data_IF_096898595205
#
_entry.id   IF_096898595205
#
_cell.length_a   1.000
_cell.length_b   1.000
_cell.length_c   1.000
_cell.angle_alpha   90.00
_cell.angle_beta   90.00
_cell.angle_gamma   90.00
#
_symmetry.space_group_name_H-M   'P 1'
#
loop_
_entity.id
_entity.type
_entity.pdbx_description
1 polymer ?
#
# COMPACT_ATOMS: atom_id res chain seq x y z
N UNK A 1 21.51 8.89 5.57
CA UNK A 1 20.25 8.20 4.74
C UNK A 1 19.84 9.51 4.29
N UNK A 2 19.21 9.87 3.62
CA UNK A 2 18.51 11.20 3.01
C UNK A 2 17.35 11.05 3.59
N UNK A 3 16.47 12.18 4.51
CA UNK A 3 15.61 12.92 5.36
C UNK A 3 14.30 12.82 4.16
N UNK A 4 14.64 12.16 2.80
CA UNK A 4 13.84 12.23 1.49
C UNK A 4 12.45 10.90 1.76
N UNK A 5 12.87 9.89 2.49
CA UNK A 5 12.39 8.81 2.67
C UNK A 5 11.32 8.52 3.14
N UNK A 6 11.42 9.78 4.60
CA UNK A 6 9.73 9.68 5.14
C UNK A 6 8.95 10.53 5.32
N UNK A 7 9.25 11.64 3.77
CA UNK A 7 8.20 12.13 3.30
C UNK A 7 6.84 11.51 3.06
N UNK A 8 5.63 12.17 3.80
CA UNK A 8 4.11 11.55 3.21
C UNK A 8 3.88 12.44 2.13
N UNK A 9 3.86 11.79 0.87
CA UNK A 9 3.30 12.23 -0.42
C UNK A 9 2.20 11.63 -1.17
N UNK A 10 2.32 9.88 -1.31
CA UNK A 10 1.72 9.37 -2.07
C UNK A 10 0.02 9.28 -1.46
N UNK A 11 -1.19 9.15 -2.39
CA UNK A 11 -2.32 8.89 -1.88
C UNK A 11 -2.57 7.34 -1.78
N UNK A 12 -3.61 7.32 -1.59
CA UNK A 12 -4.02 5.88 -1.35
C UNK A 12 -4.78 5.46 -2.59
N UNK A 13 -4.66 6.08 -3.88
CA UNK A 13 -4.98 5.69 -5.37
C UNK A 13 -3.89 5.70 -5.88
N UNK A 14 -2.78 6.40 -5.17
CA UNK A 14 -1.36 5.72 -5.79
C UNK A 14 -0.85 4.39 -5.60
N UNK A 15 -1.10 4.07 -4.37
CA UNK A 15 -0.52 2.70 -3.63
C UNK A 15 -1.56 1.54 -4.61
N UNK A 16 -2.49 1.51 -4.43
CA UNK A 16 -3.98 0.95 -5.56
C UNK A 16 -3.44 0.74 -7.02
N UNK A 17 -2.80 1.59 -7.30
CA UNK A 17 -2.40 1.84 -9.02
C UNK A 17 -0.81 0.90 -8.87
N UNK A 18 -0.48 1.46 -7.84
CA UNK A 18 1.50 0.44 -7.63
C UNK A 18 0.96 -0.95 -7.59
N UNK A 19 0.14 -1.21 -6.80
CA UNK A 19 -0.60 -2.61 -6.99
C UNK A 19 -1.34 -3.77 -7.97
N UNK A 20 -2.04 -2.99 -8.88
CA UNK A 20 -2.57 -3.24 -9.70
C UNK A 20 -1.53 -3.70 -10.53
N UNK A 21 -0.41 -2.60 -10.92
CA UNK A 21 0.45 -2.74 -11.87
C UNK A 21 1.72 -3.96 -11.45
N UNK A 22 1.71 -4.46 -10.47
CA UNK A 22 2.53 -5.49 -10.19
C UNK A 22 1.83 -6.65 -10.34
N UNK A 23 0.36 -6.30 -10.01
CA UNK A 23 -0.65 -7.77 -9.80
C UNK A 23 -0.87 -7.92 -11.48
N UNK A 24 -0.57 -7.37 -12.56
CA UNK A 24 -1.22 -7.26 -13.70
C UNK A 24 -2.65 -6.78 -13.72
N UNK A 25 -3.27 -6.38 -13.53
CA UNK A 25 -4.13 -6.26 -13.33
C UNK A 25 -4.87 -4.42 -13.18
N UNK A 26 -6.11 -4.29 -13.17
CA UNK A 26 -6.59 -2.73 -13.39
C UNK A 26 -7.04 -2.21 -12.12
N UNK A 27 -6.79 -1.09 -11.59
CA UNK A 27 -7.23 -0.26 -9.96
C UNK A 27 -8.50 -0.39 -9.93
N UNK A 28 -9.41 -0.21 -10.55
CA UNK A 28 -10.62 -0.86 -10.41
C UNK A 28 -11.36 -2.33 -10.52
N UNK A 29 -10.37 -3.09 -10.15
CA UNK A 29 -10.50 -4.34 -10.26
C UNK A 29 -10.72 -4.43 -8.27
N UNK A 30 -11.88 -5.34 -8.29
CA UNK A 30 -12.42 -5.19 -6.60
C UNK A 30 -11.26 -6.22 -5.92
N UNK A 31 -10.52 -7.11 -6.66
CA UNK A 31 -9.31 -8.25 -6.05
C UNK A 31 -8.08 -7.11 -5.40
N UNK A 32 -7.93 -5.78 -6.31
CA UNK A 32 -7.11 -5.17 -6.19
C UNK A 32 -7.72 -4.03 -4.63
N UNK A 33 -8.64 -3.83 -4.42
CA UNK A 33 -9.29 -3.58 -2.94
C UNK A 33 -8.76 -4.45 -1.73
N UNK A 34 -9.44 -5.61 -2.16
CA UNK A 34 -9.08 -6.20 -1.19
C UNK A 34 -7.51 -7.07 -0.96
N UNK A 35 -6.52 -6.86 -2.00
CA UNK A 35 -5.29 -7.37 -2.18
C UNK A 35 -4.84 -5.85 -1.42
N UNK A 36 -4.94 -4.47 -1.48
CA UNK A 36 -4.66 -3.18 -0.70
C UNK A 36 -4.66 -3.36 0.87
N UNK A 37 -6.44 -3.59 1.32
CA UNK A 37 -6.66 -4.06 2.48
C UNK A 37 -5.31 -5.16 3.20
N UNK A 38 -5.35 -6.24 2.32
CA UNK A 38 -4.82 -7.22 2.93
C UNK A 38 -3.33 -6.68 3.05
N UNK A 39 -2.38 -6.06 2.11
CA UNK A 39 -1.17 -5.55 2.65
C UNK A 39 -0.67 -4.82 3.76
N UNK A 40 -2.24 -3.48 3.79
CA UNK A 40 -1.88 -2.55 4.81
C UNK A 40 -2.25 -3.45 6.53
N UNK A 41 -2.91 -4.72 6.65
CA UNK A 41 -3.02 -5.71 7.38
C UNK A 41 -1.78 -6.04 7.67
N UNK A 42 -0.76 -6.30 6.57
CA UNK A 42 0.17 -6.98 6.75
C UNK A 42 1.75 -5.60 7.68
N UNK A 43 1.62 -4.80 7.24
CA UNK A 43 2.11 -3.69 7.61
C UNK A 43 1.88 -3.23 8.90
N UNK A 44 0.67 -3.02 9.04
CA UNK A 44 0.11 -2.57 10.29
C UNK A 44 0.22 -3.70 11.47
N UNK A 45 0.31 -5.01 11.46
CA UNK A 45 0.65 -6.21 11.92
C UNK A 45 2.12 -5.98 12.33
N UNK A 46 2.84 -5.90 11.34
CA UNK A 46 4.00 -5.64 11.83
C UNK A 46 4.76 -3.87 12.18
N UNK A 47 3.47 -3.38 12.40
CA UNK A 47 4.24 -2.07 13.41
C UNK A 47 3.85 -1.63 14.98
N UNK A 48 4.53 -1.15 15.74
CA UNK A 48 4.27 -0.92 17.16
C UNK A 48 3.22 -0.76 17.68
N UNK A 49 2.11 0.47 16.99
CA UNK A 49 0.91 0.49 17.01
C UNK A 49 0.17 0.77 15.85
N UNK A 50 -0.73 -0.57 15.65
CA UNK A 50 -1.22 -1.18 14.26
C UNK A 50 -2.35 -0.34 13.87
N UNK A 51 -3.03 0.47 15.23
CA UNK A 51 -4.38 1.17 15.14
C UNK A 51 -3.86 2.02 14.21
N UNK A 52 -2.88 3.05 14.68
CA UNK A 52 -2.65 4.15 14.16
C UNK A 52 -2.10 3.60 12.26
N UNK A 53 -1.61 2.86 12.60
CA UNK A 53 -0.99 2.74 10.89
C UNK A 53 -2.34 2.45 9.98
N UNK A 54 -2.55 1.62 10.51
CA UNK A 54 -3.99 1.67 10.13
C UNK A 54 -5.25 2.69 9.70
N UNK A 55 -5.14 3.16 11.24
CA UNK A 55 -5.75 4.61 10.46
C UNK A 55 -5.45 5.82 9.56
N UNK A 56 -3.96 5.75 9.42
CA UNK A 56 -3.59 6.37 7.84
C UNK A 56 -3.85 6.57 7.07
N UNK A 57 -3.34 4.76 6.80
CA UNK A 57 -3.51 4.41 5.41
C UNK A 57 -5.23 4.70 4.73
N UNK A 58 -6.14 5.07 5.23
CA UNK A 58 -7.54 5.09 5.09
C UNK A 58 -7.66 6.17 5.58
N UNK A 59 -6.96 7.50 5.43
CA UNK A 59 -7.33 9.16 5.36
C UNK A 59 -7.13 9.56 3.99
N UNK A 60 -7.96 10.84 3.56
CA UNK A 60 -7.90 11.68 2.79
C UNK A 60 -6.85 12.23 2.37
N UNK A 61 -6.09 12.06 1.19
CA UNK A 61 -5.04 13.03 0.97
C UNK A 61 -3.41 11.86 0.91
N UNK A 62 -2.68 12.66 0.93
CA UNK A 62 -0.81 11.81 1.37
C UNK A 62 -0.90 11.28 2.25
N UNK A 63 -0.56 9.84 2.19
CA UNK A 63 -1.04 8.73 3.54
C UNK A 63 0.25 7.94 3.57
N UNK A 64 1.07 7.91 2.02
CA UNK A 64 2.45 7.27 2.46
C UNK A 64 3.51 8.08 1.64
N UNK A 65 4.82 7.52 2.69
CA UNK A 65 5.63 7.60 2.34
C UNK A 65 6.47 7.16 0.50
N UNK A 66 7.81 7.48 0.42
CA UNK A 66 8.11 6.25 -0.98
C UNK A 66 8.69 5.16 -0.10
N UNK A 67 9.18 4.72 0.68
CA UNK A 67 9.33 3.56 1.04
C UNK A 67 7.77 2.42 1.44
N UNK A 68 6.76 3.32 1.70
CA UNK A 68 5.48 2.62 1.66
C UNK A 68 5.12 1.97 0.58
N UNK A 69 5.61 2.59 -0.55
CA UNK A 69 5.14 2.14 -1.92
C UNK A 69 5.82 1.40 -2.64
N UNK A 70 7.08 1.47 -2.15
CA UNK A 70 8.04 0.31 -2.63
C UNK A 70 7.59 -0.58 -1.84
N UNK A 71 7.06 -0.72 -0.71
CA UNK A 71 6.80 -1.85 -0.04
C UNK A 71 5.82 -2.62 0.15
N UNK A 72 4.55 -1.86 -0.78
CA UNK A 72 3.45 -2.28 -1.53
C UNK A 72 3.59 -2.96 -3.25
N UNK A 73 4.54 -2.29 -3.38
CA UNK A 73 5.19 -3.16 -5.15
C UNK A 73 5.86 -4.36 -4.38
N UNK A 74 6.60 -4.35 -3.56
CA UNK A 74 7.44 -5.51 -3.00
C UNK A 74 6.52 -6.56 -2.59
N UNK A 75 5.40 -6.12 -1.85
CA UNK A 75 4.37 -7.56 -1.55
C UNK A 75 3.77 -8.10 -2.74
N UNK A 76 3.29 -7.06 -3.55
CA UNK A 76 2.58 -7.64 -4.81
C UNK A 76 3.87 -8.54 -5.39
N UNK A 77 4.50 -7.92 -5.74
CA UNK A 77 5.50 -8.90 -6.25
C UNK A 77 5.71 -10.10 -6.72
N UNK A 78 5.10 -10.83 -7.19
CA UNK A 78 5.21 -12.19 -7.46
C UNK A 78 4.29 -13.10 -6.91
N UNK A 79 3.05 -12.05 -6.32
CA UNK A 79 1.63 -12.98 -5.39
C UNK A 79 0.77 -13.17 -7.09
N UNK A 80 -0.47 -13.83 -7.18
CA UNK A 80 -1.44 -14.01 -7.91
C UNK A 80 -2.76 -13.45 -7.39
N UNK A 81 -3.51 -12.96 -8.07
CA UNK A 81 -4.94 -12.90 -8.07
C UNK A 81 -5.53 -13.83 -7.94
N UNK A 82 -6.00 -14.86 -7.25
CA UNK A 82 -6.63 -15.69 -7.01
C UNK A 82 -8.30 -15.13 -7.13
N UNK A 83 -9.06 -16.33 -7.87
CA UNK A 83 -10.80 -16.47 -7.65
C UNK A 83 -11.33 -16.67 -6.94
#
# INVERSE_FOLDING_TARGET
>A
MSQADDVIRHTRDDLIQALADELGSTPDDPRIHDAYEQVIDEIAFASFDPDEVYSRYFRDGPIATDLDLLAVRGWAKGRLLLD
#
